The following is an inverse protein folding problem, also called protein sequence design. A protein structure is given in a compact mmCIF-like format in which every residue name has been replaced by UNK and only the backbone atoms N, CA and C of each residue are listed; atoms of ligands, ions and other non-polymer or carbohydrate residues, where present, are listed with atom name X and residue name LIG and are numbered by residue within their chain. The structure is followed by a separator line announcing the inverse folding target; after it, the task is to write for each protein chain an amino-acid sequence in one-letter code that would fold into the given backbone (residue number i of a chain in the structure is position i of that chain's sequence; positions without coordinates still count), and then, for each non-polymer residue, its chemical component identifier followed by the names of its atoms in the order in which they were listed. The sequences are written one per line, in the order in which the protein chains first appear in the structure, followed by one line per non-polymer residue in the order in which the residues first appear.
data_IF_859535391087
#
_entry.id   IF_859535391087
#
_cell.length_a   1.000
_cell.length_b   1.000
_cell.length_c   1.000
_cell.angle_alpha   90.00
_cell.angle_beta   90.00
_cell.angle_gamma   90.00
#
_symmetry.space_group_name_H-M   'P 1'
#
loop_
_entity.id
_entity.type
_entity.pdbx_description
1 polymer ?
#
# COMPACT_ATOMS: atom_id res chain seq x y z
N UNK A 1 19.32 5.59 1.21
CA UNK A 1 18.55 4.57 0.83
C UNK A 1 17.13 4.21 1.26
N UNK A 2 15.90 4.46 0.45
CA UNK A 2 14.49 4.43 1.32
C UNK A 2 14.65 2.56 2.16
N UNK A 3 13.94 2.77 3.64
CA UNK A 3 13.41 1.85 3.73
C UNK A 3 11.77 1.40 4.81
N UNK A 4 11.54 0.17 4.23
CA UNK A 4 10.24 0.10 4.78
C UNK A 4 9.92 -0.67 6.28
N UNK A 5 8.76 0.02 7.12
CA UNK A 5 9.01 -0.46 8.06
C UNK A 5 7.19 -0.70 8.20
N UNK A 6 7.04 -1.19 9.54
CA UNK A 6 5.28 -1.76 9.67
C UNK A 6 5.48 -2.61 11.31
N UNK A 7 4.08 -2.23 11.73
CA UNK A 7 3.86 -3.33 12.84
C UNK A 7 3.33 -4.32 12.19
N UNK A 8 4.28 -5.32 13.15
CA UNK A 8 4.32 -6.56 12.65
C UNK A 8 3.02 -7.53 13.53
N UNK A 9 1.98 -6.56 14.25
CA UNK A 9 0.81 -7.62 14.85
C UNK A 9 -0.43 -7.09 13.79
N UNK A 10 0.09 -5.55 13.44
CA UNK A 10 -0.55 -5.36 11.86
C UNK A 10 -0.69 -6.12 11.03
N UNK A 11 0.53 -6.62 10.60
CA UNK A 11 0.87 -7.65 9.24
C UNK A 11 0.39 -8.84 9.78
N UNK A 12 0.39 -9.40 10.58
CA UNK A 12 -0.20 -10.69 10.67
C UNK A 12 -1.36 -10.81 10.85
N UNK A 13 -2.40 -9.61 11.45
CA UNK A 13 -3.44 -9.46 11.15
C UNK A 13 -4.38 -9.36 9.86
N UNK A 14 -3.12 -8.48 9.11
CA UNK A 14 -3.30 -8.44 7.42
C UNK A 14 -3.34 -9.83 6.99
N UNK A 15 -2.34 -10.53 7.61
CA UNK A 15 -2.30 -12.19 6.85
C UNK A 15 -3.41 -12.71 7.15
N UNK A 16 -4.06 -13.02 8.49
CA UNK A 16 -5.10 -13.59 8.41
C UNK A 16 -6.60 -13.25 8.23
N UNK A 17 -6.78 -12.27 8.31
CA UNK A 17 -7.98 -11.87 7.91
C UNK A 17 -8.27 -11.04 6.59
N UNK A 18 -6.99 -11.10 5.83
CA UNK A 18 -7.68 -10.89 4.25
C UNK A 18 -6.41 -11.16 3.36
N UNK A 19 -6.02 -12.03 3.76
CA UNK A 19 -4.84 -12.71 2.90
C UNK A 19 -3.92 -12.12 2.31
N UNK A 20 -3.51 -11.04 2.65
CA UNK A 20 -2.25 -9.78 2.08
C UNK A 20 -1.51 -9.30 2.99
N UNK A 21 -0.10 -9.34 2.74
CA UNK A 21 0.69 -9.05 3.60
C UNK A 21 2.07 -7.16 3.50
N UNK A 22 2.51 -6.78 4.59
CA UNK A 22 3.07 -5.91 4.13
C UNK A 22 4.57 -6.27 3.27
N UNK A 23 5.28 -7.25 3.49
CA UNK A 23 6.33 -8.16 2.50
C UNK A 23 6.12 -8.01 1.54
N UNK A 24 4.64 -9.10 1.14
CA UNK A 24 4.21 -9.03 -0.80
C UNK A 24 3.77 -7.54 -0.87
N UNK A 25 3.40 -6.42 -0.52
CA UNK A 25 3.43 -5.18 -1.04
C UNK A 25 4.96 -4.47 -1.39
N UNK A 26 5.66 -4.83 -0.28
CA UNK A 26 7.49 -4.08 -0.56
C UNK A 26 7.89 -4.84 -1.88
N UNK A 27 7.62 -6.05 -1.72
CA UNK A 27 8.20 -6.79 -2.66
C UNK A 27 7.98 -6.26 -4.56
N UNK A 28 6.18 -6.27 -4.40
CA UNK A 28 5.88 -5.76 -5.38
C UNK A 28 6.20 -4.35 -5.97
N UNK A 29 6.19 -3.20 -5.33
CA UNK A 29 6.99 -1.91 -5.36
C UNK A 29 8.65 -2.04 -5.41
N UNK A 30 9.08 -3.08 -4.97
CA UNK A 30 10.40 -3.48 -5.58
C UNK A 30 10.72 -3.87 -7.14
N UNK A 31 9.62 -4.80 -7.34
CA UNK A 31 9.55 -5.34 -8.70
C UNK A 31 8.53 -4.52 -9.76
N UNK A 32 8.82 -3.03 -9.22
CA UNK A 32 8.24 -2.30 -9.97
C UNK A 32 6.47 -1.98 -10.41
N UNK A 33 5.57 -2.66 -10.16
CA UNK A 33 4.38 -3.04 -10.05
C UNK A 33 3.28 -1.88 -8.95
N UNK A 34 4.26 -1.09 -9.03
CA UNK A 34 2.98 0.35 -8.61
C UNK A 34 2.42 0.96 -9.76
N UNK A 35 1.13 1.01 -9.86
CA UNK A 35 0.37 1.72 -10.41
C UNK A 35 0.24 3.39 -10.36
N UNK A 36 0.15 3.64 -9.28
CA UNK A 36 0.03 5.30 -8.48
C UNK A 36 0.61 5.62 -7.71
N UNK A 37 1.38 6.17 -7.03
CA UNK A 37 1.28 7.46 -5.48
C UNK A 37 0.59 8.68 -5.39
N UNK A 38 -0.57 8.54 -4.89
CA UNK A 38 -1.74 9.34 -4.50
C UNK A 38 -1.28 9.92 -3.42
N UNK A 39 -1.88 11.63 -2.61
CA UNK A 39 -1.50 12.12 -1.65
C UNK A 39 -2.98 11.83 -1.01
N UNK A 40 -3.45 11.79 0.37
CA UNK A 40 -4.57 11.34 1.40
C UNK A 40 -4.92 12.85 2.11
N UNK A 41 -4.12 13.85 1.63
CA UNK A 41 -4.07 15.28 1.79
C UNK A 41 -5.77 15.79 2.54
N UNK A 42 -6.74 15.38 2.02
CA UNK A 42 -7.89 15.78 2.84
C UNK A 42 -8.26 15.14 4.18
N UNK A 43 -8.06 14.28 4.81
CA UNK A 43 -7.99 13.66 6.23
C UNK A 43 -6.97 13.39 6.71
N UNK A 44 -5.45 13.17 6.64
CA UNK A 44 -4.44 13.01 6.90
C UNK A 44 -3.13 13.58 6.32
N UNK A 45 -2.70 14.95 6.73
CA UNK A 45 -2.27 15.59 5.97
C UNK A 45 -0.41 14.67 6.50
N UNK A 46 0.03 14.83 5.37
CA UNK A 46 1.59 14.07 5.40
C UNK A 46 1.38 12.60 4.70
N UNK A 47 -0.09 12.13 4.65
CA UNK A 47 0.06 10.72 4.48
C UNK A 47 0.04 10.48 3.03
N UNK A 48 0.36 9.43 2.05
CA UNK A 48 0.47 9.44 0.95
C UNK A 48 -0.25 7.58 0.33
N UNK A 49 -0.35 7.44 -0.22
CA UNK A 49 -1.07 6.34 -0.95
C UNK A 49 -0.43 5.46 -1.84
N UNK A 50 0.49 4.30 -1.73
CA UNK A 50 1.02 3.63 -2.73
C UNK A 50 -0.73 2.82 -3.46
N UNK A 51 -0.90 3.01 -4.44
CA UNK A 51 -1.67 2.21 -5.58
C UNK A 51 -1.08 0.65 -5.82
N UNK A 52 -1.27 -0.38 -5.81
CA UNK A 52 -0.87 -1.53 -6.01
C UNK A 52 -1.65 -2.05 -7.05
N UNK A 53 -1.55 -3.17 -8.06
CA UNK A 53 -1.82 -4.00 -8.53
C UNK A 53 -1.33 -5.70 -7.64
N UNK A 54 -2.32 -6.12 -7.18
CA UNK A 54 -2.37 -7.35 -7.07
C UNK A 54 -3.80 -8.49 -7.46
N UNK A 55 -3.10 -9.08 -7.78
CA UNK A 55 -3.96 -10.29 -8.83
C UNK A 55 -4.91 -9.53 -9.92
N UNK A 56 -5.21 -8.47 -10.22
CA UNK A 56 -5.86 -7.84 -11.34
C UNK A 56 -6.96 -7.13 -9.75
N UNK A 57 -6.52 -6.69 -8.55
CA UNK A 57 -7.13 -5.71 -7.99
C UNK A 57 -6.43 -4.49 -7.25
N UNK A 58 -7.08 -3.54 -7.51
CA UNK A 58 -6.03 -2.93 -6.82
C UNK A 58 -5.97 -2.37 -5.44
N UNK A 59 -5.37 -2.63 -4.84
CA UNK A 59 -4.78 -2.27 -3.25
C UNK A 59 -4.90 -0.71 -2.75
N UNK A 60 -4.61 -0.26 -1.81
CA UNK A 60 -4.12 1.47 -1.44
C UNK A 60 -3.93 0.80 0.11
N UNK A 61 -2.65 1.20 -0.03
CA UNK A 61 -1.71 1.17 0.78
C UNK A 61 -1.08 2.57 1.71
N UNK A 62 -1.60 2.98 2.54
CA UNK A 62 -1.21 4.28 2.99
C UNK A 62 -0.06 4.18 3.95
N UNK A 63 0.62 4.88 3.68
CA UNK A 63 1.63 5.52 4.11
C UNK A 63 2.28 6.88 4.72
N UNK A 64 3.39 6.68 5.80
CA UNK A 64 3.98 8.05 6.27
C UNK A 64 5.53 8.10 5.71
N UNK A 65 5.93 9.48 5.31
CA UNK A 65 7.74 9.37 5.62
C UNK A 65 8.05 9.96 6.57
N UNK A 66 8.90 9.24 7.36
CA UNK A 66 9.97 9.62 8.11
C UNK A 66 11.40 9.65 8.16
N UNK A 67 12.07 10.58 7.48
CA UNK A 67 13.18 10.78 7.02
C UNK A 67 13.32 9.70 5.85
N UNK A 68 14.06 9.06 6.02
CA UNK A 68 14.35 7.68 5.26
C UNK A 68 13.41 6.50 5.58
N UNK A 69 12.60 6.16 6.27
CA UNK A 69 11.49 5.25 6.51
C UNK A 69 10.68 5.63 6.15
N UNK A 70 10.02 4.80 5.27
CA UNK A 70 8.24 4.64 4.64
C UNK A 70 7.79 3.71 5.81
N UNK A 71 6.67 3.93 6.71
CA UNK A 71 5.89 3.17 7.60
C UNK A 71 4.97 3.18 6.86
N UNK A 72 4.59 1.60 6.64
CA UNK A 72 3.06 1.45 6.07
C UNK A 72 1.97 1.14 6.96
N UNK A 73 0.95 1.97 6.92
CA UNK A 73 -0.30 2.04 8.10
C UNK A 73 -1.06 0.65 7.69
N UNK A 74 -1.39 0.39 6.98
CA UNK A 74 -2.54 -0.80 6.22
C UNK A 74 -2.59 -1.06 4.76
N UNK A 75 -3.58 -2.24 4.13
CA UNK A 75 -3.54 -2.23 2.96
C UNK A 75 -5.08 -2.48 2.59
N UNK A 76 -5.23 -2.20 2.14
CA UNK A 76 -7.13 -2.57 1.29
C UNK A 76 -7.20 -2.85 0.04
N UNK A 77 -8.60 -3.53 -0.15
CA UNK A 77 -8.93 -3.42 -1.51
C UNK A 77 -9.86 -2.18 -1.81
N UNK A 78 -9.28 -1.55 -3.13
CA UNK A 78 -10.31 -0.36 -3.81
C UNK A 78 -11.28 -0.67 -5.40
N UNK A 79 -12.68 -1.25 -4.90
CA UNK A 79 -13.10 -0.87 -6.24
C UNK A 79 -12.66 0.17 -7.18
N UNK A 80 -12.91 1.60 -6.50
CA UNK A 80 -12.87 2.62 -7.08
C UNK A 80 -11.55 2.65 -7.89
N UNK A 81 -10.58 1.76 -7.22
CA UNK A 81 -9.26 2.25 -8.12
C UNK A 81 -8.83 1.03 -8.63
N UNK A 82 -9.78 0.22 -8.74
CA UNK A 82 -9.69 -0.73 -9.86
C UNK A 82 -10.09 -0.59 -10.61
N UNK A 83 -11.32 -0.11 -10.77
CA UNK A 83 -11.84 0.61 -12.02
C UNK A 83 -11.24 1.85 -12.49
N UNK A 84 -10.54 1.85 -11.96
CA UNK A 84 -9.33 3.70 -12.34
C UNK A 84 -8.47 3.08 -13.57
N UNK A 85 -7.68 2.18 -12.73
CA UNK A 85 -5.80 1.70 -12.92
C UNK A 85 -6.36 0.32 -13.56
N UNK A 86 -6.75 -0.65 -13.25
CA UNK A 86 -7.01 -1.68 -14.03
C UNK A 86 -8.32 -2.14 -14.99
N UNK A 87 -7.79 -1.95 -16.12
CA UNK A 87 -9.06 -2.01 -17.11
C UNK A 87 -8.60 -3.32 -17.84
N UNK A 88 -9.63 -4.19 -18.19
CA UNK A 88 -9.66 -5.71 -18.85
C UNK A 88 -10.18 -4.91 -19.97
#
# INVERSE_FOLDING_TARGET
MWYYDWDDTKNQWLKQNRGVSFEEVVMLIESNNLLDLISNTSKYPGQRVFVIDIEGYAYLVPFVEEGQRIFLKTLFPSRKATKKYIKN
#
